data_IF_611410754340
#
_entry.id   IF_611410754340
#
_cell.length_a   1.000
_cell.length_b   1.000
_cell.length_c   1.000
_cell.angle_alpha   90.00
_cell.angle_beta   90.00
_cell.angle_gamma   90.00
#
_symmetry.space_group_name_H-M   'P 1'
#
loop_
_entity.id
_entity.type
_entity.pdbx_description
1 polymer ?
#
# COMPACT_ATOMS: atom_id res chain seq x y z
N UNK A 1 -42.89 5.25 21.13
CA UNK A 1 -42.47 5.82 19.70
C UNK A 1 -40.53 5.07 19.42
N UNK A 2 -40.62 4.04 19.35
CA UNK A 2 -39.28 3.46 19.59
C UNK A 2 -38.20 3.81 18.31
N UNK A 3 -37.83 4.73 18.23
CA UNK A 3 -36.60 4.67 17.94
C UNK A 3 -35.48 4.29 17.72
N UNK A 4 -35.12 3.10 17.22
CA UNK A 4 -33.91 2.31 17.16
C UNK A 4 -32.82 3.19 16.26
N UNK A 5 -32.08 3.83 17.78
CA UNK A 5 -30.74 3.52 17.17
C UNK A 5 -29.54 2.69 16.62
N UNK A 6 -29.83 2.71 15.58
CA UNK A 6 -28.49 1.71 14.87
C UNK A 6 -27.21 1.90 15.25
N UNK A 7 -26.34 0.90 16.38
CA UNK A 7 -25.64 1.12 17.00
C UNK A 7 -24.23 0.95 16.05
N UNK A 8 -24.35 1.07 14.75
CA UNK A 8 -22.84 1.29 14.06
C UNK A 8 -23.05 3.06 13.61
N UNK A 9 -21.95 3.59 13.80
CA UNK A 9 -21.95 4.74 13.30
C UNK A 9 -21.57 4.30 11.72
N UNK A 10 -21.08 5.75 10.64
CA UNK A 10 -21.24 5.74 9.60
C UNK A 10 -20.08 5.08 9.11
N UNK A 11 -20.55 3.49 7.95
CA UNK A 11 -19.02 2.77 7.67
C UNK A 11 -18.13 3.23 7.07
N UNK A 12 -16.84 3.17 7.52
CA UNK A 12 -15.65 3.32 7.04
C UNK A 12 -15.43 3.17 5.52
N UNK A 13 -15.40 4.52 4.36
CA UNK A 13 -15.68 4.35 2.72
C UNK A 13 -14.04 3.50 2.46
N UNK A 14 -13.93 1.79 2.16
CA UNK A 14 -13.51 1.21 1.51
C UNK A 14 -13.65 1.44 0.34
N UNK A 15 -12.49 2.77 -0.57
CA UNK A 15 -11.88 2.98 -1.64
C UNK A 15 -11.33 1.69 -2.30
N UNK A 16 -11.78 1.19 -3.17
CA UNK A 16 -10.94 -0.28 -3.65
C UNK A 16 -10.78 0.67 -5.33
N UNK A 17 -9.73 0.74 -6.28
CA UNK A 17 -9.74 1.40 -7.27
C UNK A 17 -9.04 0.04 -8.00
N UNK A 18 -9.79 -0.25 -9.22
CA UNK A 18 -9.30 -1.01 -10.50
C UNK A 18 -8.45 -0.17 -11.63
N UNK A 19 -7.09 -0.88 -11.48
CA UNK A 19 -6.18 -0.44 -12.68
C UNK A 19 -6.04 -1.81 -13.59
N UNK A 20 -5.86 -1.50 -14.78
CA UNK A 20 -5.89 -2.57 -16.03
C UNK A 20 -4.06 -1.35 -16.33
N UNK A 21 -3.75 -2.33 -16.74
CA UNK A 21 -1.89 -1.78 -17.13
C UNK A 21 -1.81 -2.82 -18.90
N UNK A 22 -0.86 -2.22 -19.24
CA UNK A 22 0.08 -3.41 -20.50
C UNK A 22 1.18 -3.97 -20.02
N UNK A 23 1.52 -5.17 -19.93
CA UNK A 23 2.69 -6.12 -19.16
C UNK A 23 2.92 -6.47 -20.55
N UNK A 24 3.86 -6.22 -20.36
CA UNK A 24 5.16 -7.44 -21.47
C UNK A 24 4.82 -9.16 -21.07
N UNK A 25 4.58 -9.74 -22.08
CA UNK A 25 4.68 -11.41 -22.17
C UNK A 25 5.58 -11.70 -21.38
N UNK A 26 7.10 -11.43 -21.51
CA UNK A 26 8.35 -11.97 -20.49
C UNK A 26 7.99 -11.59 -18.74
N UNK A 27 7.35 -10.16 -18.69
CA UNK A 27 7.20 -10.09 -17.22
C UNK A 27 5.61 -10.27 -16.67
N UNK A 28 5.02 -10.50 -17.09
CA UNK A 28 3.99 -11.91 -17.09
C UNK A 28 4.02 -13.30 -16.54
N UNK A 29 5.32 -14.09 -17.27
CA UNK A 29 5.83 -14.95 -17.30
C UNK A 29 6.66 -15.11 -15.85
N UNK A 30 7.52 -14.41 -15.67
CA UNK A 30 7.97 -13.98 -14.74
C UNK A 30 7.33 -13.96 -13.33
N UNK A 31 6.18 -13.39 -13.43
CA UNK A 31 5.53 -13.37 -12.11
C UNK A 31 4.69 -14.25 -11.91
N UNK A 32 4.10 -15.47 -12.96
CA UNK A 32 3.48 -16.69 -12.48
C UNK A 32 5.03 -17.50 -12.01
N UNK A 33 5.62 -17.67 -12.80
CA UNK A 33 6.65 -18.10 -12.10
C UNK A 33 7.27 -17.87 -10.71
N UNK A 34 7.34 -16.53 -10.89
CA UNK A 34 7.15 -15.99 -8.63
C UNK A 34 6.26 -16.73 -7.71
N UNK A 35 5.37 -16.10 -8.55
CA UNK A 35 3.86 -17.02 -7.73
C UNK A 35 4.04 -18.54 -7.71
N UNK A 36 4.30 -18.90 -8.49
CA UNK A 36 4.67 -20.91 -8.15
C UNK A 36 5.89 -21.33 -7.43
N UNK A 37 6.70 -20.32 -7.00
CA UNK A 37 7.91 -20.69 -6.48
C UNK A 37 6.90 -19.75 -5.17
N UNK A 38 6.63 -18.91 -5.25
CA UNK A 38 6.11 -18.39 -3.45
C UNK A 38 4.88 -19.44 -3.15
N UNK A 39 4.08 -20.44 -3.66
CA UNK A 39 3.13 -21.24 -3.46
C UNK A 39 3.91 -22.15 -3.03
N UNK A 40 5.36 -22.59 -3.92
CA UNK A 40 6.62 -23.75 -3.08
C UNK A 40 6.80 -23.72 -1.85
N UNK A 41 7.38 -22.61 -1.66
CA UNK A 41 7.92 -21.86 -0.28
C UNK A 41 6.60 -21.76 0.93
N UNK A 42 5.64 -21.28 0.75
CA UNK A 42 4.46 -21.39 1.77
C UNK A 42 3.13 -21.69 1.75
N UNK A 43 3.14 -22.98 1.15
CA UNK A 43 2.35 -24.13 0.35
C UNK A 43 1.29 -23.99 0.27
N UNK A 44 0.74 -22.23 0.14
CA UNK A 44 -0.49 -21.38 -0.76
C UNK A 44 -0.50 -21.24 -2.05
N UNK A 45 -1.35 -21.68 -3.00
CA UNK A 45 -1.58 -21.59 -4.35
C UNK A 45 -1.68 -19.93 -4.64
N UNK A 46 -1.20 -18.92 -4.92
CA UNK A 46 -0.93 -17.62 -5.22
C UNK A 46 -0.77 -17.17 -6.51
N UNK A 47 -2.12 -16.06 -7.02
CA UNK A 47 -1.53 -15.51 -8.42
C UNK A 47 -1.16 -14.26 -8.13
N UNK A 48 -0.28 -14.43 -9.58
CA UNK A 48 0.31 -13.16 -9.87
C UNK A 48 -0.70 -11.69 -9.32
N UNK A 49 -1.88 -11.54 -9.71
CA UNK A 49 -2.42 -10.53 -9.76
C UNK A 49 -2.83 -10.16 -8.15
N UNK A 50 -2.49 -11.43 -7.51
CA UNK A 50 -2.67 -11.01 -6.11
C UNK A 50 -1.75 -10.66 -5.42
N UNK A 51 -0.30 -10.91 -5.88
CA UNK A 51 1.43 -10.47 -5.30
C UNK A 51 1.34 -8.95 -5.83
N UNK A 52 1.32 -8.88 -7.30
CA UNK A 52 1.45 -7.23 -8.29
C UNK A 52 1.26 -6.15 -6.93
N UNK A 53 -0.36 -6.03 -6.34
CA UNK A 53 -0.07 -5.29 -5.25
C UNK A 53 0.66 -5.25 -4.07
N UNK A 54 1.12 -6.22 -3.64
CA UNK A 54 2.08 -6.67 -2.51
C UNK A 54 3.40 -5.90 -2.85
N UNK A 55 3.75 -6.35 -4.01
CA UNK A 55 5.21 -5.97 -4.99
C UNK A 55 5.43 -4.62 -4.80
N UNK A 56 4.14 -3.81 -5.41
CA UNK A 56 4.40 -2.83 -5.41
C UNK A 56 4.51 -1.82 -4.82
N UNK A 57 3.62 -2.06 -3.57
CA UNK A 57 3.50 -1.42 -1.89
C UNK A 57 4.56 -1.66 -1.24
N UNK A 58 5.55 -2.65 -1.24
CA UNK A 58 7.08 -2.96 -0.93
C UNK A 58 8.05 -2.53 -1.94
N UNK A 59 7.95 -1.92 -3.34
CA UNK A 59 8.76 -1.24 -3.98
C UNK A 59 8.70 0.07 -3.27
N UNK A 60 7.63 1.04 -3.41
CA UNK A 60 7.06 2.00 -3.18
C UNK A 60 7.77 2.62 -1.90
N UNK A 61 7.52 1.51 -0.75
CA UNK A 61 7.71 1.69 0.51
C UNK A 61 9.30 1.70 0.64
N UNK A 62 10.00 0.94 -0.25
CA UNK A 62 11.84 0.69 -0.15
C UNK A 62 12.58 1.87 -1.08
N UNK A 63 11.46 2.74 -1.96
CA UNK A 63 12.25 3.77 -2.91
C UNK A 63 12.65 4.85 -2.24
N UNK A 64 14.43 4.86 -1.94
CA UNK A 64 14.35 6.09 -0.57
C UNK A 64 14.51 7.34 -1.67
N UNK A 65 14.32 7.36 -3.03
CA UNK A 65 14.59 8.17 -4.09
C UNK A 65 12.79 9.12 -3.92
N UNK A 66 12.08 8.06 -3.77
CA UNK A 66 10.33 8.19 -3.08
C UNK A 66 10.47 8.90 -2.11
N UNK A 67 10.48 8.16 -1.19
CA UNK A 67 10.81 8.78 0.37
C UNK A 67 10.97 10.13 0.70
N UNK A 68 12.50 10.71 -0.25
CA UNK A 68 13.17 11.76 0.27
C UNK A 68 12.24 12.91 -0.48
N UNK A 69 11.52 13.00 -1.70
CA UNK A 69 10.78 13.92 -1.78
C UNK A 69 9.22 13.82 -1.21
N UNK A 70 9.05 13.31 -0.12
CA UNK A 70 7.57 13.44 1.08
C UNK A 70 8.46 13.87 2.04
N UNK A 71 9.90 13.85 2.17
CA UNK A 71 10.35 14.20 3.52
C UNK A 71 9.86 15.96 3.46
N UNK A 72 10.46 16.12 2.44
CA UNK A 72 10.68 17.93 2.05
C UNK A 72 9.14 18.60 2.39
N UNK A 73 7.85 17.94 2.87
CA UNK A 73 6.21 18.60 2.83
C UNK A 73 5.80 18.56 3.89
N UNK A 74 6.84 18.16 5.02
CA UNK A 74 6.49 18.33 6.88
C UNK A 74 7.46 19.44 6.92
N UNK A 75 6.50 20.85 7.35
CA UNK A 75 6.63 22.04 8.00
C UNK A 75 7.60 21.26 9.32
N UNK A 76 8.96 22.34 9.54
CA UNK A 76 9.84 21.64 10.87
C UNK A 76 8.78 22.66 11.94
N UNK A 77 9.31 21.42 12.61
CA UNK A 77 8.32 21.47 14.00
C UNK A 77 8.83 22.92 14.41
N UNK A 78 7.78 23.93 15.20
CA UNK A 78 7.94 25.45 15.96
C UNK A 78 9.72 25.32 16.57
N UNK A 79 10.45 25.83 16.54
CA UNK A 79 11.21 25.96 17.64
C UNK A 79 10.75 26.34 18.67
N UNK A 80 10.53 25.72 19.90
CA UNK A 80 10.49 26.95 21.11
C UNK A 80 11.58 27.27 21.47
N UNK A 81 11.47 28.76 21.21
CA UNK A 81 12.41 29.84 21.74
C UNK A 81 12.26 30.10 22.87
N UNK A 82 13.70 29.69 23.80
CA UNK A 82 14.07 29.98 25.13
C UNK A 82 14.14 30.81 25.72
N UNK A 83 13.66 31.11 26.82
CA UNK A 83 13.36 32.66 27.64
C UNK A 83 14.93 32.89 27.57
N UNK A 84 14.61 34.47 27.70
CA UNK A 84 15.95 35.05 27.95
C UNK A 84 16.24 35.09 29.61
N UNK A 85 17.81 35.19 30.03
CA UNK A 85 17.88 35.31 31.01
C UNK A 85 18.06 36.68 31.50
#
# INVERSE_FOLDING_TARGET
MNTNKLRLGPLPKSETVKLTFACPGSLKADLDRYATLHAQTYGEAVDAVTLIPHMLEAFIARDRGFRKGMAAKAPPAPRRDAPPT
#
